data_IF_314724068428
#
_entry.id   IF_314724068428
#
_cell.length_a   1.000
_cell.length_b   1.000
_cell.length_c   1.000
_cell.angle_alpha   90.00
_cell.angle_beta   90.00
_cell.angle_gamma   90.00
#
_symmetry.space_group_name_H-M   'P 1'
#
loop_
_entity.id
_entity.type
_entity.pdbx_description
1 polymer ?
2 polymer ?
3 non-polymer ?
4 non-polymer ?
5 non-polymer ?
6 non-polymer ?
7 water ?
#
# COMPACT_ATOMS: atom_id res chain seq x y z
N UNK A 1 -14.25 -11.93 4.76
CA UNK A 1 -14.82 -10.76 5.42
C UNK A 1 -14.85 -9.55 4.50
N UNK A 2 -15.60 -8.51 4.88
CA UNK A 2 -15.50 -7.20 4.22
C UNK A 2 -14.78 -6.28 5.20
N UNK A 3 -13.73 -5.63 4.73
CA UNK A 3 -12.92 -4.75 5.56
C UNK A 3 -13.04 -3.32 5.02
N UNK A 4 -13.56 -2.42 5.85
CA UNK A 4 -13.64 -1.02 5.48
C UNK A 4 -12.29 -0.34 5.74
N UNK A 5 -12.12 0.85 5.20
CA UNK A 5 -10.81 1.49 5.16
C UNK A 5 -10.76 2.78 5.97
N UNK A 6 -11.69 2.91 6.93
CA UNK A 6 -11.66 4.02 7.88
C UNK A 6 -10.37 4.01 8.73
N UNK A 7 -9.87 2.82 9.02
CA UNK A 7 -8.62 2.65 9.74
C UNK A 7 -7.72 1.75 8.92
N UNK A 8 -6.46 1.65 9.33
CA UNK A 8 -5.50 0.77 8.65
C UNK A 8 -6.05 -0.66 8.72
N UNK A 9 -6.01 -1.38 7.59
CA UNK A 9 -6.47 -2.78 7.55
C UNK A 9 -5.43 -3.74 8.13
N UNK A 10 -5.34 -3.73 9.46
CA UNK A 10 -4.44 -4.63 10.19
C UNK A 10 -5.13 -5.95 10.51
N UNK A 11 -4.41 -7.05 10.28
CA UNK A 11 -4.93 -8.39 10.57
C UNK A 11 -3.88 -9.22 11.30
N UNK A 12 -4.32 -10.34 11.89
CA UNK A 12 -3.42 -11.28 12.53
C UNK A 12 -2.98 -12.28 11.47
N UNK A 13 -1.68 -12.58 11.44
CA UNK A 13 -1.15 -13.61 10.59
C UNK A 13 -0.42 -14.63 11.46
N UNK A 14 -0.15 -15.80 10.90
CA UNK A 14 0.68 -16.81 11.57
C UNK A 14 1.76 -17.25 10.61
N UNK A 15 3.00 -17.17 11.05
CA UNK A 15 4.16 -17.49 10.21
C UNK A 15 5.32 -18.03 11.04
N UNK A 16 5.86 -19.15 10.61
CA UNK A 16 7.00 -19.79 11.30
C UNK A 16 6.71 -20.06 12.75
N UNK A 17 5.45 -20.38 13.05
CA UNK A 17 5.00 -20.50 14.42
C UNK A 17 4.40 -19.18 14.90
N UNK A 18 5.19 -18.10 14.79
CA UNK A 18 4.85 -16.80 15.38
C UNK A 18 3.53 -16.17 14.92
N UNK A 19 2.80 -15.58 15.87
CA UNK A 19 1.63 -14.76 15.54
C UNK A 19 2.10 -13.32 15.44
N UNK A 20 1.69 -12.64 14.37
CA UNK A 20 2.12 -11.28 14.11
C UNK A 20 0.93 -10.46 13.62
N UNK A 21 1.06 -9.14 13.71
CA UNK A 21 0.09 -8.22 13.13
C UNK A 21 0.66 -7.73 11.81
N UNK A 22 -0.18 -7.62 10.79
CA UNK A 22 0.28 -7.16 9.47
C UNK A 22 -0.77 -6.34 8.74
N UNK A 23 -0.30 -5.46 7.87
CA UNK A 23 -1.16 -4.54 7.12
C UNK A 23 -1.45 -5.12 5.73
N UNK A 24 -2.73 -5.24 5.38
CA UNK A 24 -3.13 -5.64 4.01
C UNK A 24 -2.87 -4.48 3.06
N UNK A 25 -1.91 -4.65 2.17
CA UNK A 25 -1.38 -3.52 1.42
C UNK A 25 -1.46 -3.77 -0.09
N UNK A 26 -2.51 -3.25 -0.72
CA UNK A 26 -2.72 -3.41 -2.17
C UNK A 26 -1.68 -2.66 -3.02
N UNK A 27 -1.03 -1.68 -2.42
CA UNK A 27 0.07 -0.94 -3.11
C UNK A 27 1.42 -1.64 -3.09
N UNK A 28 1.52 -2.76 -2.38
CA UNK A 28 2.77 -3.51 -2.30
C UNK A 28 2.81 -4.71 -3.24
N UNK A 29 3.83 -4.77 -4.10
CA UNK A 29 4.02 -5.96 -4.96
C UNK A 29 4.30 -7.18 -4.11
N UNK A 30 5.08 -6.97 -3.04
CA UNK A 30 5.69 -8.04 -2.27
C UNK A 30 5.22 -8.00 -0.82
N UNK A 31 5.34 -9.13 -0.13
CA UNK A 31 5.09 -9.22 1.31
C UNK A 31 6.42 -8.99 2.04
N UNK A 32 6.42 -8.09 3.02
CA UNK A 32 7.65 -7.70 3.72
C UNK A 32 7.41 -7.69 5.22
N UNK A 33 8.18 -8.49 5.94
CA UNK A 33 8.03 -8.59 7.38
C UNK A 33 9.27 -8.09 8.09
N UNK A 34 9.06 -7.62 9.32
CA UNK A 34 10.15 -7.22 10.20
C UNK A 34 11.11 -8.38 10.44
N UNK A 35 12.34 -8.06 10.84
CA UNK A 35 13.38 -9.06 11.01
C UNK A 35 12.94 -10.28 11.79
N UNK A 36 13.23 -11.45 11.22
CA UNK A 36 12.91 -12.73 11.83
C UNK A 36 13.68 -13.77 11.05
N UNK A 37 13.82 -14.95 11.64
CA UNK A 37 14.43 -16.07 10.94
C UNK A 37 13.34 -16.89 10.25
N UNK A 38 13.62 -17.32 9.03
CA UNK A 38 12.73 -18.24 8.30
C UNK A 38 13.56 -19.43 7.80
N UNK A 39 12.93 -20.58 7.57
CA UNK A 39 13.66 -21.76 7.10
C UNK A 39 14.03 -21.65 5.63
N UNK A 40 15.09 -22.33 5.23
CA UNK A 40 15.50 -22.39 3.82
C UNK A 40 16.57 -21.37 3.47
N UNK A 41 16.99 -21.38 2.21
CA UNK A 41 18.00 -20.45 1.75
C UNK A 41 17.32 -19.15 1.37
N UNK A 42 18.10 -18.06 1.36
CA UNK A 42 17.58 -16.74 1.00
C UNK A 42 18.57 -16.05 0.07
N UNK A 43 18.10 -15.00 -0.61
CA UNK A 43 18.99 -14.16 -1.42
C UNK A 43 18.63 -12.70 -1.19
N UNK A 44 19.60 -11.79 -1.31
CA UNK A 44 19.34 -10.38 -1.04
C UNK A 44 18.55 -9.73 -2.18
N UNK A 45 17.80 -8.70 -1.83
CA UNK A 45 16.97 -7.97 -2.79
C UNK A 45 16.86 -6.54 -2.28
N UNK A 46 16.68 -5.61 -3.21
CA UNK A 46 16.39 -4.22 -2.85
C UNK A 46 14.95 -3.89 -3.23
N UNK A 47 14.21 -3.30 -2.30
CA UNK A 47 12.83 -2.90 -2.58
C UNK A 47 12.68 -1.43 -2.26
N UNK A 48 11.83 -0.76 -3.03
CA UNK A 48 11.69 0.68 -2.91
C UNK A 48 10.27 1.17 -2.75
N UNK A 49 10.15 2.42 -2.33
CA UNK A 49 8.85 3.06 -2.18
C UNK A 49 9.09 4.46 -1.70
N UNK A 50 8.11 5.03 -1.01
CA UNK A 50 8.27 6.34 -0.36
C UNK A 50 9.49 6.29 0.55
N UNK A 51 10.42 7.22 0.36
CA UNK A 51 11.62 7.27 1.21
C UNK A 51 12.83 6.60 0.61
N UNK A 52 12.64 5.85 -0.48
CA UNK A 52 13.76 5.18 -1.15
C UNK A 52 13.74 3.68 -0.94
N UNK A 53 14.93 3.07 -0.89
CA UNK A 53 15.05 1.62 -0.89
C UNK A 53 15.60 1.07 0.40
N UNK A 54 15.27 -0.19 0.67
CA UNK A 54 15.88 -0.96 1.76
C UNK A 54 16.32 -2.32 1.22
N UNK A 55 17.36 -2.88 1.84
CA UNK A 55 17.85 -4.21 1.49
C UNK A 55 17.11 -5.22 2.38
N UNK A 56 16.60 -6.27 1.75
CA UNK A 56 15.84 -7.31 2.44
C UNK A 56 16.37 -8.68 2.04
N UNK A 57 16.00 -9.71 2.79
CA UNK A 57 16.33 -11.09 2.45
C UNK A 57 15.09 -11.77 1.87
N UNK A 58 15.24 -12.40 0.71
CA UNK A 58 14.12 -13.04 0.05
C UNK A 58 14.08 -14.54 0.33
N UNK A 59 12.98 -15.00 0.92
CA UNK A 59 12.72 -16.44 1.13
C UNK A 59 11.56 -16.89 0.25
N UNK A 60 11.72 -18.02 -0.44
CA UNK A 60 10.67 -18.53 -1.29
C UNK A 60 9.89 -19.67 -0.65
N UNK A 61 8.68 -19.91 -1.15
CA UNK A 61 7.85 -21.06 -0.74
C UNK A 61 7.58 -21.10 0.77
N UNK A 62 7.25 -19.94 1.32
CA UNK A 62 6.96 -19.78 2.73
C UNK A 62 5.45 -19.88 2.94
N UNK A 63 5.03 -20.68 3.93
CA UNK A 63 3.63 -20.83 4.28
C UNK A 63 3.21 -19.81 5.33
N UNK A 64 2.08 -19.15 5.08
CA UNK A 64 1.53 -18.16 6.00
C UNK A 64 0.03 -18.42 6.15
N UNK A 65 -0.52 -18.04 7.30
CA UNK A 65 -1.96 -18.05 7.49
C UNK A 65 -2.38 -16.60 7.68
N UNK A 66 -3.35 -16.16 6.89
CA UNK A 66 -3.87 -14.79 6.97
C UNK A 66 -5.35 -14.89 7.27
N UNK A 67 -5.75 -14.44 8.45
CA UNK A 67 -7.13 -14.61 8.92
C UNK A 67 -7.61 -16.05 8.73
N UNK A 68 -6.72 -17.00 8.95
CA UNK A 68 -7.05 -18.42 8.80
C UNK A 68 -7.08 -18.96 7.37
N UNK A 69 -6.75 -18.11 6.41
CA UNK A 69 -6.60 -18.55 5.02
C UNK A 69 -5.13 -18.87 4.79
N UNK A 70 -4.85 -20.12 4.44
CA UNK A 70 -3.48 -20.52 4.13
C UNK A 70 -3.05 -19.94 2.77
N UNK A 71 -1.79 -19.52 2.70
CA UNK A 71 -1.24 -18.95 1.47
C UNK A 71 0.24 -19.25 1.46
N UNK A 72 0.77 -19.58 0.28
CA UNK A 72 2.20 -19.83 0.13
C UNK A 72 2.78 -18.87 -0.90
N UNK A 73 4.00 -18.40 -0.64
CA UNK A 73 4.67 -17.54 -1.59
C UNK A 73 5.97 -16.99 -1.04
N UNK A 74 6.50 -15.99 -1.74
CA UNK A 74 7.76 -15.37 -1.35
C UNK A 74 7.50 -14.37 -0.23
N UNK A 75 8.38 -14.37 0.76
CA UNK A 75 8.29 -13.43 1.87
C UNK A 75 9.66 -12.75 2.00
N UNK A 76 9.64 -11.43 2.04
CA UNK A 76 10.86 -10.64 2.22
C UNK A 76 10.97 -10.23 3.67
N UNK A 77 12.19 -10.22 4.20
CA UNK A 77 12.42 -9.90 5.61
C UNK A 77 13.47 -8.80 5.73
N UNK A 78 13.17 -7.76 6.51
CA UNK A 78 14.13 -6.66 6.65
C UNK A 78 13.60 -5.51 7.46
N UNK A 79 14.26 -4.35 7.37
CA UNK A 79 13.92 -3.22 8.24
C UNK A 79 12.72 -2.40 7.77
N UNK A 80 11.59 -3.08 7.57
CA UNK A 80 10.35 -2.40 7.25
C UNK A 80 9.73 -1.81 8.53
N UNK A 81 9.16 -0.59 8.42
CA UNK A 81 8.53 0.03 9.58
C UNK A 81 7.30 -0.75 10.07
N UNK A 82 6.67 -1.51 9.17
CA UNK A 82 5.49 -2.29 9.54
C UNK A 82 5.42 -3.57 8.71
N UNK A 83 4.85 -4.64 9.27
CA UNK A 83 4.62 -5.87 8.52
C UNK A 83 3.57 -5.63 7.45
N UNK A 84 3.91 -5.98 6.22
CA UNK A 84 3.05 -5.74 5.06
C UNK A 84 2.70 -7.05 4.34
N UNK A 85 1.42 -7.28 4.07
CA UNK A 85 1.01 -8.38 3.20
C UNK A 85 0.74 -7.75 1.84
N UNK A 86 1.54 -8.15 0.85
CA UNK A 86 1.43 -7.55 -0.47
C UNK A 86 0.64 -8.43 -1.41
N UNK A 87 0.51 -7.96 -2.65
CA UNK A 87 -0.34 -8.64 -3.65
C UNK A 87 -0.03 -10.12 -3.87
N UNK A 88 1.25 -10.49 -3.77
CA UNK A 88 1.66 -11.87 -4.03
C UNK A 88 0.94 -12.89 -3.15
N UNK A 89 0.56 -12.47 -1.94
CA UNK A 89 -0.25 -13.30 -1.04
C UNK A 89 -1.72 -12.91 -0.97
N UNK A 90 -2.03 -11.62 -1.16
CA UNK A 90 -3.43 -11.19 -1.21
C UNK A 90 -4.24 -11.93 -2.28
N UNK A 91 -3.62 -12.19 -3.43
CA UNK A 91 -4.31 -12.90 -4.51
C UNK A 91 -4.67 -14.32 -4.06
N UNK A 92 -3.80 -14.94 -3.28
CA UNK A 92 -3.95 -16.35 -2.89
C UNK A 92 -5.16 -16.58 -1.98
N UNK A 93 -5.54 -15.54 -1.23
CA UNK A 93 -6.71 -15.63 -0.34
C UNK A 93 -7.99 -15.08 -1.00
N UNK A 94 -7.86 -14.66 -2.25
CA UNK A 94 -8.98 -14.16 -3.03
C UNK A 94 -9.40 -12.77 -2.63
N UNK A 95 -8.43 -11.95 -2.23
CA UNK A 95 -8.71 -10.59 -1.81
C UNK A 95 -8.92 -9.65 -3.01
N UNK A 96 -9.99 -8.87 -2.98
CA UNK A 96 -10.28 -7.91 -4.06
C UNK A 96 -10.61 -6.54 -3.49
N UNK A 97 -10.44 -5.50 -4.31
CA UNK A 97 -10.94 -4.16 -3.98
C UNK A 97 -12.31 -3.97 -4.65
N UNK A 98 -13.27 -3.42 -3.91
CA UNK A 98 -14.63 -3.28 -4.43
C UNK A 98 -15.21 -1.91 -4.11
N UNK A 99 -15.78 -1.26 -5.12
CA UNK A 99 -16.49 0.02 -4.94
C UNK A 99 -17.49 0.27 -6.06
N UNK B 1 -16.66 -1.16 -9.43
CA UNK B 1 -15.99 -2.32 -10.01
C UNK B 1 -15.36 -3.23 -8.96
N UNK B 2 -15.01 -4.45 -9.37
CA UNK B 2 -14.24 -5.35 -8.52
C UNK B 2 -12.87 -5.48 -9.15
N UNK B 3 -11.83 -5.17 -8.37
CA UNK B 3 -10.48 -5.18 -8.87
C UNK B 3 -9.70 -6.28 -8.17
N UNK B 4 -9.19 -7.22 -8.97
CA UNK B 4 -8.32 -8.28 -8.45
C UNK B 4 -6.89 -7.76 -8.36
N UNK B 5 -6.02 -8.55 -7.76
CA UNK B 5 -4.69 -8.05 -7.42
C UNK B 5 -3.52 -8.79 -8.09
N UNK B 6 -3.80 -9.51 -9.17
CA UNK B 6 -2.76 -10.21 -9.90
C UNK B 6 -1.80 -9.21 -10.54
N UNK B 7 -2.32 -8.04 -10.90
CA UNK B 7 -1.50 -6.93 -11.40
C UNK B 7 -1.68 -5.76 -10.44
N UNK B 8 -0.83 -4.75 -10.56
CA UNK B 8 -0.98 -3.55 -9.73
C UNK B 8 -2.35 -2.93 -10.00
N UNK B 9 -3.03 -2.51 -8.93
CA UNK B 9 -4.37 -1.90 -9.07
C UNK B 9 -4.27 -0.45 -9.54
N UNK B 10 -3.87 -0.28 -10.80
CA UNK B 10 -3.69 1.03 -11.42
C UNK B 10 -4.97 1.46 -12.09
N UNK B 11 -5.41 2.67 -11.78
CA UNK B 11 -6.66 3.21 -12.34
C UNK B 11 -6.41 4.61 -12.88
N UNK B 12 -7.36 5.13 -13.64
CA UNK B 12 -7.26 6.48 -14.15
C UNK B 12 -7.93 7.42 -13.13
N UNK B 13 -7.26 8.52 -12.85
CA UNK B 13 -7.84 9.58 -12.02
C UNK B 13 -7.84 10.86 -12.87
N UNK B 14 -8.62 11.85 -12.43
CA UNK B 14 -8.61 13.14 -13.08
C UNK B 14 -8.46 14.23 -12.02
N UNK B 15 -7.50 15.12 -12.25
CA UNK B 15 -7.25 16.22 -11.33
C UNK B 15 -6.85 17.43 -12.15
N UNK B 16 -7.45 18.58 -11.85
CA UNK B 16 -7.21 19.81 -12.60
C UNK B 16 -7.44 19.65 -14.09
N UNK B 17 -8.42 18.82 -14.45
CA UNK B 17 -8.76 18.55 -15.86
C UNK B 17 -7.81 17.62 -16.60
N UNK B 18 -6.84 17.05 -15.89
CA UNK B 18 -5.82 16.19 -16.50
C UNK B 18 -5.96 14.75 -16.03
N UNK B 19 -5.87 13.80 -16.96
CA UNK B 19 -5.84 12.38 -16.61
C UNK B 19 -4.44 11.94 -16.17
N UNK B 20 -4.41 11.14 -15.11
CA UNK B 20 -3.18 10.54 -14.61
C UNK B 20 -3.49 9.11 -14.21
N UNK B 21 -2.46 8.29 -14.04
CA UNK B 21 -2.61 6.92 -13.57
C UNK B 21 -2.23 6.92 -12.09
N UNK B 22 -2.95 6.16 -11.27
CA UNK B 22 -2.65 6.08 -9.83
C UNK B 22 -2.96 4.71 -9.26
N UNK B 23 -2.24 4.36 -8.20
CA UNK B 23 -2.37 3.05 -7.57
C UNK B 23 -3.36 3.11 -6.42
N UNK B 24 -4.36 2.24 -6.43
CA UNK B 24 -5.27 2.13 -5.29
C UNK B 24 -4.52 1.40 -4.16
N UNK B 25 -4.21 2.14 -3.09
CA UNK B 25 -3.25 1.69 -2.10
C UNK B 25 -3.81 1.64 -0.68
N UNK B 26 -4.23 0.45 -0.25
CA UNK B 26 -4.82 0.30 1.09
C UNK B 26 -3.78 0.41 2.22
N UNK B 27 -2.50 0.34 1.84
CA UNK B 27 -1.40 0.48 2.81
C UNK B 27 -1.02 1.93 3.06
N UNK B 28 -1.70 2.85 2.39
CA UNK B 28 -1.40 4.28 2.53
C UNK B 28 -2.51 5.01 3.28
N UNK B 29 -2.14 5.72 4.34
CA UNK B 29 -3.11 6.58 5.06
C UNK B 29 -3.61 7.71 4.16
N UNK B 30 -2.70 8.24 3.35
CA UNK B 30 -2.91 9.48 2.62
C UNK B 30 -2.73 9.26 1.13
N UNK B 31 -3.21 10.23 0.35
CA UNK B 31 -3.06 10.24 -1.09
C UNK B 31 -1.84 11.10 -1.43
N UNK B 32 -0.93 10.55 -2.23
CA UNK B 32 0.32 11.23 -2.55
C UNK B 32 0.53 11.19 -4.06
N UNK B 33 0.64 12.37 -4.67
CA UNK B 33 0.82 12.47 -6.11
C UNK B 33 2.19 13.02 -6.46
N UNK B 34 2.68 12.65 -7.65
CA UNK B 34 3.95 13.14 -8.16
C UNK B 34 3.91 14.65 -8.35
N UNK B 35 5.08 15.27 -8.37
CA UNK B 35 5.18 16.72 -8.58
C UNK B 35 4.24 17.24 -9.66
N UNK B 36 3.45 18.23 -9.29
CA UNK B 36 2.45 18.84 -10.17
C UNK B 36 2.05 20.16 -9.49
N UNK B 37 1.28 20.98 -10.20
CA UNK B 37 0.79 22.22 -9.61
C UNK B 37 -0.68 22.16 -9.20
N UNK B 38 -0.96 22.60 -7.98
CA UNK B 38 -2.33 22.68 -7.46
C UNK B 38 -2.65 24.08 -6.96
N UNK B 39 -3.94 24.45 -6.97
CA UNK B 39 -4.39 25.76 -6.49
C UNK B 39 -4.31 25.94 -4.99
N UNK B 40 -4.16 27.19 -4.58
CA UNK B 40 -4.24 27.55 -3.16
C UNK B 40 -2.96 27.39 -2.40
N UNK B 41 -3.05 27.46 -1.08
CA UNK B 41 -1.89 27.37 -0.22
C UNK B 41 -1.66 25.94 0.18
N UNK B 42 -0.42 25.63 0.54
CA UNK B 42 -0.07 24.34 1.10
C UNK B 42 0.58 24.50 2.47
N UNK B 43 0.62 23.39 3.21
CA UNK B 43 1.34 23.35 4.48
C UNK B 43 2.22 22.10 4.48
N UNK B 44 3.22 22.07 5.37
CA UNK B 44 4.19 20.99 5.35
C UNK B 44 3.65 19.71 6.00
N UNK B 45 4.07 18.57 5.47
CA UNK B 45 3.77 17.30 6.08
C UNK B 45 4.94 16.35 5.89
N UNK B 46 5.24 15.59 6.92
CA UNK B 46 6.21 14.52 6.82
C UNK B 46 5.48 13.19 6.79
N UNK B 47 5.84 12.35 5.84
CA UNK B 47 5.24 11.04 5.70
C UNK B 47 6.33 9.97 5.67
N UNK B 48 5.99 8.78 6.14
CA UNK B 48 6.92 7.66 6.16
C UNK B 48 6.50 6.58 5.19
N UNK B 49 7.49 5.98 4.53
CA UNK B 49 7.24 4.84 3.65
C UNK B 49 8.26 3.76 3.93
N UNK B 50 8.36 2.80 3.02
CA UNK B 50 9.27 1.67 3.18
C UNK B 50 10.74 2.06 3.37
N UNK B 51 11.17 3.14 2.72
CA UNK B 51 12.59 3.54 2.76
C UNK B 51 12.95 4.66 3.73
N UNK B 52 11.95 5.16 4.45
CA UNK B 52 12.17 6.27 5.39
C UNK B 52 11.17 7.40 5.18
N UNK B 53 11.52 8.59 5.65
CA UNK B 53 10.60 9.73 5.67
C UNK B 53 10.91 10.75 4.58
N UNK B 54 9.87 11.37 4.04
CA UNK B 54 10.05 12.47 3.07
C UNK B 54 9.13 13.65 3.44
N UNK B 55 9.48 14.82 2.93
CA UNK B 55 8.66 16.03 3.10
C UNK B 55 7.79 16.17 1.89
N UNK B 56 6.51 16.46 2.11
CA UNK B 56 5.56 16.68 1.03
C UNK B 56 4.73 17.94 1.29
N UNK B 57 4.09 18.43 0.23
CA UNK B 57 3.22 19.60 0.32
C UNK B 57 1.78 19.11 0.51
N UNK B 58 1.13 19.59 1.57
CA UNK B 58 -0.28 19.25 1.80
C UNK B 58 -1.25 20.28 1.28
N UNK B 59 -2.10 19.87 0.33
CA UNK B 59 -3.20 20.70 -0.17
C UNK B 59 -4.54 20.12 0.28
N UNK B 60 -5.39 20.95 0.85
CA UNK B 60 -6.69 20.48 1.34
C UNK B 60 -7.86 20.80 0.39
N UNK B 61 -8.92 20.00 0.51
CA UNK B 61 -10.17 20.24 -0.22
C UNK B 61 -9.97 20.32 -1.73
N UNK B 62 -9.23 19.35 -2.25
CA UNK B 62 -8.91 19.26 -3.67
C UNK B 62 -9.89 18.31 -4.37
N UNK B 63 -10.41 18.74 -5.52
CA UNK B 63 -11.32 17.92 -6.34
C UNK B 63 -10.51 16.91 -7.15
N UNK B 64 -10.88 15.64 -7.03
CA UNK B 64 -10.19 14.57 -7.76
C UNK B 64 -11.22 13.48 -8.07
N UNK B 65 -11.22 13.02 -9.32
CA UNK B 65 -12.13 11.96 -9.74
C UNK B 65 -11.32 10.67 -9.87
N UNK B 66 -11.85 9.57 -9.36
CA UNK B 66 -11.13 8.30 -9.33
C UNK B 66 -12.05 7.25 -9.97
N UNK B 67 -11.67 6.75 -11.14
CA UNK B 67 -12.52 5.80 -11.87
C UNK B 67 -13.93 6.32 -12.05
N UNK B 68 -14.05 7.63 -12.28
CA UNK B 68 -15.35 8.26 -12.46
C UNK B 68 -16.08 8.66 -11.17
N UNK B 69 -15.53 8.27 -10.02
CA UNK B 69 -16.12 8.62 -8.72
C UNK B 69 -15.51 9.92 -8.20
N UNK B 70 -16.34 10.87 -7.81
CA UNK B 70 -15.84 12.16 -7.35
C UNK B 70 -15.44 12.12 -5.88
N UNK B 71 -14.31 12.75 -5.57
CA UNK B 71 -13.84 12.88 -4.21
C UNK B 71 -13.35 14.31 -4.04
N UNK B 72 -13.40 14.80 -2.80
CA UNK B 72 -12.83 16.11 -2.47
C UNK B 72 -12.13 15.97 -1.13
N UNK B 73 -10.81 16.15 -1.12
CA UNK B 73 -10.06 15.95 0.10
C UNK B 73 -8.61 16.32 -0.01
N UNK B 74 -7.84 15.88 0.97
CA UNK B 74 -6.45 16.25 1.06
C UNK B 74 -5.59 15.46 0.07
N UNK B 75 -4.72 16.16 -0.64
CA UNK B 75 -3.83 15.55 -1.60
C UNK B 75 -2.43 16.04 -1.23
N UNK B 76 -1.50 15.10 -1.07
CA UNK B 76 -0.10 15.43 -0.80
C UNK B 76 0.68 15.36 -2.10
N UNK B 77 1.63 16.28 -2.27
CA UNK B 77 2.45 16.32 -3.48
C UNK B 77 3.93 16.23 -3.11
N UNK B 78 4.66 15.34 -3.77
CA UNK B 78 6.06 15.15 -3.46
C UNK B 78 6.67 14.00 -4.24
N UNK B 79 7.91 13.63 -3.89
CA UNK B 79 8.69 12.66 -4.64
C UNK B 79 8.29 11.22 -4.38
N UNK B 80 7.02 10.90 -4.65
CA UNK B 80 6.56 9.52 -4.61
C UNK B 80 6.94 8.80 -5.91
N UNK B 81 7.30 7.51 -5.82
CA UNK B 81 7.61 6.73 -7.03
C UNK B 81 6.43 6.58 -8.00
N UNK B 82 5.21 6.68 -7.46
CA UNK B 82 3.99 6.50 -8.24
C UNK B 82 2.89 7.27 -7.54
N UNK B 83 1.92 7.78 -8.31
CA UNK B 83 0.72 8.39 -7.74
C UNK B 83 -0.01 7.35 -6.94
N UNK B 84 -0.35 7.69 -5.69
CA UNK B 84 -1.06 6.73 -4.84
C UNK B 84 -2.33 7.30 -4.25
N UNK B 85 -3.41 6.53 -4.38
CA UNK B 85 -4.70 6.88 -3.77
C UNK B 85 -4.78 6.15 -2.44
N UNK B 86 -4.71 6.92 -1.35
CA UNK B 86 -4.72 6.36 0.01
C UNK B 86 -6.11 6.28 0.62
N UNK B 87 -6.15 5.82 1.87
CA UNK B 87 -7.44 5.54 2.54
C UNK B 87 -8.33 6.79 2.67
N UNK B 88 -7.72 7.96 2.79
CA UNK B 88 -8.51 9.18 2.91
C UNK B 88 -9.50 9.38 1.75
N UNK B 89 -9.11 8.96 0.54
CA UNK B 89 -10.00 9.06 -0.63
C UNK B 89 -10.65 7.71 -1.00
N UNK B 90 -10.00 6.60 -0.67
CA UNK B 90 -10.64 5.29 -0.88
C UNK B 90 -11.97 5.20 -0.11
N UNK B 91 -12.00 5.76 1.10
CA UNK B 91 -13.25 5.76 1.87
C UNK B 91 -14.32 6.61 1.18
N UNK B 92 -13.90 7.72 0.56
CA UNK B 92 -14.85 8.60 -0.13
C UNK B 92 -15.57 7.95 -1.29
N UNK B 93 -14.90 7.02 -1.97
CA UNK B 93 -15.48 6.33 -3.13
C UNK B 93 -16.16 5.01 -2.74
N UNK B 94 -16.14 4.70 -1.44
CA UNK B 94 -16.81 3.52 -0.91
C UNK B 94 -16.03 2.23 -1.09
N UNK B 95 -14.70 2.35 -1.19
CA UNK B 95 -13.85 1.18 -1.44
C UNK B 95 -13.64 0.30 -0.19
N UNK B 96 -13.80 -1.01 -0.38
CA UNK B 96 -13.55 -1.98 0.69
C UNK B 96 -12.64 -3.09 0.18
N UNK B 97 -12.03 -3.82 1.11
CA UNK B 97 -11.29 -5.06 0.82
C UNK B 97 -12.21 -6.24 1.13
N UNK B 98 -12.22 -7.24 0.26
CA UNK B 98 -13.11 -8.38 0.43
C UNK B 98 -12.42 -9.70 0.13
N UNK B 99 -12.59 -10.68 1.02
CA UNK B 99 -12.16 -12.06 0.75
C UNK B 99 -13.04 -13.05 1.51
N UNK C 1 6.89 -0.94 -3.02
CA UNK C 1 6.07 -1.39 -1.86
C UNK C 1 5.52 -0.20 -1.10
N UNK C 2 4.39 0.30 -1.59
CA UNK C 2 3.94 1.65 -1.29
C UNK C 2 3.08 1.89 -0.03
N UNK C 3 3.35 1.14 1.03
CA UNK C 3 2.89 1.52 2.36
C UNK C 3 3.27 2.98 2.64
N UNK C 4 2.37 3.72 3.27
CA UNK C 4 2.61 5.11 3.60
C UNK C 4 1.86 5.50 4.87
N UNK C 5 2.56 6.17 5.79
CA UNK C 5 1.94 6.56 7.05
C UNK C 5 2.22 8.02 7.43
N UNK C 6 1.25 8.64 8.06
CA UNK C 6 1.36 10.04 8.52
C UNK C 6 2.46 10.21 9.56
X LIG D 1 0.33 -12.27 -8.01
X LIG D 1 0.32 -10.65 -7.44
X LIG D 1 2.05 -12.58 -8.41
X LIG D 1 0.06 -13.37 -6.67
X LIG E 1 5.56 -15.26 -5.35
X LIG E 1 4.82 -15.08 -3.85
X LIG E 1 5.78 -16.98 -5.77
X LIG E 1 4.63 -14.66 -6.75
X LIG F 1 2.44 -21.20 9.94
X LIG F 1 3.30 -20.97 8.97
X LIG F 1 2.81 -21.18 11.10
X LIG F 1 1.00 -21.47 9.59
X LIG G 1 7.80 -22.36 6.64
X LIG G 1 6.92 -21.98 5.60
X LIG G 1 7.72 -21.45 7.86
X LIG G 1 7.28 -22.19 8.98
X LIG G 1 6.86 -20.21 7.63
X LIG G 1 5.57 -20.38 8.15
X LIG H 1 -8.73 -18.97 -2.14
X LIG H 1 -8.38 -20.19 -1.52
X LIG H 1 -10.24 -18.75 -2.04
X LIG H 1 -10.60 -18.73 -0.67
X LIG H 1 -10.62 -17.43 -2.68
X LIG H 1 -10.65 -17.49 -4.08
X LIG I 1 -16.79 -9.00 7.76
X LIG I 1 -17.82 -8.86 6.80
X LIG I 1 -16.78 -7.81 8.71
X LIG I 1 -17.99 -7.80 9.44
X LIG I 1 -15.59 -7.96 9.66
X LIG I 1 -14.47 -7.32 9.09
X LIG J 1 12.44 -17.45 -7.12
X LIG J 1 13.47 -16.65 -6.55
X LIG J 1 11.14 -16.65 -7.15
X LIG J 1 11.42 -15.30 -7.45
X LIG J 1 10.27 -17.24 -8.26
X LIG J 1 8.92 -16.91 -8.03
X LIG K 1 8.58 19.72 -1.41
X LIG K 1 7.91 20.97 -2.35
X LIG K 1 8.15 19.99 0.31
X LIG K 1 7.70 18.20 -1.77
X LIG L 1 -13.02 -13.64 -6.43
X LIG L 1 -11.81 -13.88 -5.25
X LIG L 1 -14.32 -12.60 -5.76
X LIG L 1 -12.40 -12.62 -7.77
X LIG M 1 -11.74 7.85 -15.76
X LIG M 1 -11.24 9.23 -15.34
X LIG M 1 -12.47 7.96 -16.99
X LIG M 1 -11.66 9.51 -13.62
X LIG N 1 -9.02 7.34 7.01
X LIG N 1 -8.09 7.38 8.08
X LIG N 1 -9.96 8.52 7.13
X LIG N 1 -9.37 9.60 6.46
X LIG N 1 -11.27 8.12 6.46
X LIG N 1 -11.72 9.11 5.58
X LIG O 1 -3.87 14.75 6.44
X LIG O 1 -4.37 15.18 7.68
X LIG O 1 -4.76 13.65 5.87
X LIG O 1 -6.09 14.10 5.76
X LIG O 1 -4.26 13.27 4.49
X LIG O 1 -4.74 11.99 4.14
X LIG P 1 -3.79 25.62 3.59
X LIG P 1 -2.56 25.76 4.26
X LIG P 1 -4.25 24.19 3.87
X LIG P 1 -5.64 24.17 4.17
X LIG P 1 -3.90 23.29 2.69
X LIG P 1 -4.61 23.67 1.54
X LIG Q 1 -14.90 2.68 3.78
X LIG Q 1 -14.17 1.60 3.26
X LIG Q 1 -16.11 2.98 2.91
X LIG Q 1 -16.98 1.86 2.95
X LIG Q 1 -16.82 4.22 3.44
X LIG Q 1 -17.71 4.73 2.48
X LIG R 1 -8.84 20.93 -7.12
X LIG R 1 -9.76 21.77 -6.49
X LIG R 1 -8.62 21.28 -8.59
X LIG R 1 -7.28 20.95 -8.89
X LIG R 1 -9.51 20.36 -9.42
X LIG R 1 -8.87 19.11 -9.57
X LIG S 1 -11.18 17.68 -11.77
X LIG S 1 -10.72 17.85 -13.08
X LIG S 1 -12.02 16.41 -11.65
X LIG S 1 -12.31 16.19 -10.29
X LIG S 1 -13.35 16.62 -12.37
X LIG S 1 -14.07 15.39 -12.38
#
# INVERSE_FOLDING_TARGET
PQITLWKRPLVTIKIGGQLKEALLDTGADDTVLEEMNLPGRWKPKMIGGIGGFIKVRQYDQILIEICGHKAIGTVLVGPTPVNIIGRNLLTQIGCTLNF
PQITLWKRPLVTIKIGGQLKEALLDTGADDTVLEEMNLPGRWKPKMIGGIGGFIKVRQYDQILIEICGHKAIGTVLVGPTPVNIIGRNLLTQIGCTLNF
NLLQKK
DMS S O C1 C2
DMS S O C1 C2
ACT C O OXT CH3
GOL C1 O1 C2 O2 C3 O3
GOL C1 O1 C2 O2 C3 O3
GOL C1 O1 C2 O2 C3 O3
GOL C1 O1 C2 O2 C3 O3
DMS S O C1 C2
DMS S O C1 C2
BME C1 C2 O1 S2
GOL C1 O1 C2 O2 C3 O3
GOL C1 O1 C2 O2 C3 O3
GOL C1 O1 C2 O2 C3 O3
GOL C1 O1 C2 O2 C3 O3
GOL C1 O1 C2 O2 C3 O3
GOL C1 O1 C2 O2 C3 O3
#
